data_IF_223091443363
#
_entry.id   IF_223091443363
#
_cell.length_a   1.000
_cell.length_b   1.000
_cell.length_c   1.000
_cell.angle_alpha   90.00
_cell.angle_beta   90.00
_cell.angle_gamma   90.00
#
_symmetry.space_group_name_H-M   'P 1'
#
loop_
_entity.id
_entity.type
_entity.pdbx_description
1 polymer ?
#
# COMPACT_ATOMS: atom_id res chain seq x y z
N UNK A 1 -8.13 -30.21 9.81
CA UNK A 1 -7.42 -29.62 8.73
C UNK A 1 -8.01 -28.34 8.75
N UNK A 2 -6.77 -27.71 7.88
CA UNK A 2 -6.70 -25.95 8.24
C UNK A 2 -8.09 -25.33 7.38
N UNK A 3 -8.83 -24.79 7.58
CA UNK A 3 -9.75 -24.08 7.23
C UNK A 3 -9.60 -23.46 6.10
N UNK A 4 -10.97 -23.25 5.31
CA UNK A 4 -10.20 -22.55 3.69
C UNK A 4 -10.33 -20.97 3.95
N UNK A 5 -8.97 -20.02 3.77
CA UNK A 5 -9.39 -19.16 3.91
C UNK A 5 -10.09 -18.48 3.48
N UNK A 6 -11.07 -18.73 2.22
CA UNK A 6 -12.12 -18.39 1.39
C UNK A 6 -13.86 -17.85 2.41
N UNK A 7 -13.19 -19.08 3.03
CA UNK A 7 -14.94 -18.77 4.30
C UNK A 7 -14.94 -18.41 5.37
N UNK A 8 -13.35 -17.56 5.77
CA UNK A 8 -13.29 -16.79 7.26
C UNK A 8 -13.99 -15.78 6.97
N UNK A 9 -15.07 -15.71 8.24
CA UNK A 9 -15.96 -14.54 8.44
C UNK A 9 -15.12 -13.17 9.10
N UNK A 10 -15.51 -12.17 8.20
CA UNK A 10 -14.83 -10.52 8.47
C UNK A 10 -15.46 -10.06 10.08
N UNK A 11 -16.53 -10.33 10.58
CA UNK A 11 -16.68 -10.17 11.96
C UNK A 11 -16.14 -10.85 12.74
N UNK A 12 -15.88 -11.92 13.04
CA UNK A 12 -14.78 -12.32 13.70
C UNK A 12 -13.28 -11.62 13.92
N UNK A 13 -13.44 -10.83 13.25
CA UNK A 13 -11.90 -10.01 12.88
C UNK A 13 -12.50 -8.34 13.43
N UNK A 14 -13.46 -8.46 14.52
CA UNK A 14 -13.81 -7.24 14.62
C UNK A 14 -13.13 -6.93 16.20
N UNK A 15 -13.11 -5.10 16.47
CA UNK A 15 -12.65 -4.67 17.94
C UNK A 15 -13.29 -3.70 18.20
N UNK A 16 -14.08 -3.01 19.59
CA UNK A 16 -14.58 -1.98 19.34
C UNK A 16 -13.34 -0.69 19.47
N UNK A 17 -13.38 0.04 18.40
CA UNK A 17 -12.68 1.40 18.37
C UNK A 17 -13.38 2.65 18.22
N UNK A 18 -13.43 2.89 19.32
CA UNK A 18 -13.96 4.45 19.38
C UNK A 18 -13.33 5.84 18.61
N UNK A 19 -13.89 6.72 17.94
CA UNK A 19 -13.41 7.45 17.26
C UNK A 19 -11.98 8.39 18.35
N UNK A 20 -12.30 8.35 19.18
CA UNK A 20 -11.13 9.29 20.32
C UNK A 20 -10.23 8.36 20.20
N UNK A 21 -10.09 7.27 19.94
CA UNK A 21 -8.92 6.57 19.66
C UNK A 21 -8.19 6.55 18.38
N UNK A 22 -8.71 7.29 17.84
CA UNK A 22 -7.85 6.94 16.12
C UNK A 22 -7.03 8.42 16.39
N UNK A 23 -6.13 8.99 15.58
CA UNK A 23 -5.41 9.25 16.01
C UNK A 23 -5.57 10.62 14.28
N UNK A 24 -5.79 12.03 14.83
CA UNK A 24 -6.19 12.86 13.44
C UNK A 24 -4.94 13.93 13.09
N UNK A 25 -4.30 13.50 14.15
CA UNK A 25 -2.99 14.22 13.43
C UNK A 25 -1.52 12.96 13.94
N UNK A 26 -0.84 12.97 13.20
CA UNK A 26 0.55 12.88 14.06
C UNK A 26 1.02 13.85 15.22
N UNK A 27 1.87 12.98 15.85
CA UNK A 27 2.94 13.70 16.82
C UNK A 27 3.38 14.99 16.42
N UNK A 28 4.26 16.19 17.04
CA UNK A 28 4.83 17.03 16.34
C UNK A 28 6.40 16.45 16.08
N UNK A 29 7.00 15.74 17.25
CA UNK A 29 8.18 14.96 17.05
C UNK A 29 7.53 12.99 16.75
N UNK A 30 7.10 12.64 15.71
CA UNK A 30 6.98 11.56 15.01
C UNK A 30 7.36 10.09 15.68
N UNK A 31 8.72 10.27 15.88
CA UNK A 31 9.16 9.08 16.67
C UNK A 31 9.12 9.27 18.04
N UNK A 32 8.54 9.86 18.96
CA UNK A 32 8.25 9.80 19.96
C UNK A 32 7.10 8.70 20.19
N UNK A 33 6.36 8.33 19.54
CA UNK A 33 4.96 7.46 19.26
C UNK A 33 5.49 5.99 19.99
N UNK A 34 4.31 5.77 20.46
CA UNK A 34 4.60 4.45 21.07
C UNK A 34 4.81 3.01 20.09
N UNK A 35 5.65 2.39 20.96
CA UNK A 35 5.94 1.20 19.78
C UNK A 35 5.07 0.18 20.90
N UNK A 36 4.46 -1.00 20.35
CA UNK A 36 4.09 -1.86 20.72
C UNK A 36 4.88 -3.28 20.66
N UNK A 37 5.30 -4.07 21.27
CA UNK A 37 6.63 -4.95 21.32
C UNK A 37 5.62 -6.45 21.64
N UNK A 38 5.36 -6.90 20.60
CA UNK A 38 5.12 -8.74 20.37
C UNK A 38 6.41 -9.43 19.95
N UNK A 39 6.55 -10.20 20.79
CA UNK A 39 7.96 -10.90 20.74
C UNK A 39 7.78 -12.05 21.24
N UNK A 40 7.57 -13.71 20.34
CA UNK A 40 7.53 -14.56 20.59
C UNK A 40 5.97 -15.06 21.60
N UNK A 41 4.49 -14.44 21.53
CA UNK A 41 3.81 -14.54 22.07
C UNK A 41 3.73 -13.29 23.43
N UNK A 42 4.46 -12.62 23.91
CA UNK A 42 4.73 -12.04 24.80
C UNK A 42 4.52 -10.37 24.25
N UNK A 43 3.94 -9.61 24.87
CA UNK A 43 3.48 -8.20 24.77
C UNK A 43 3.97 -7.08 25.66
N UNK A 44 4.62 -6.58 25.25
CA UNK A 44 5.29 -4.60 25.80
C UNK A 44 5.33 -3.82 25.60
N UNK A 45 5.87 -2.67 25.65
CA UNK A 45 5.63 -1.39 25.15
C UNK A 45 7.15 -0.66 25.17
N UNK A 46 7.08 0.65 24.39
CA UNK A 46 8.86 0.95 24.83
C UNK A 46 8.33 2.55 23.43
N UNK A 47 9.37 3.20 23.11
CA UNK A 47 8.61 4.38 22.59
C UNK A 47 9.76 3.82 20.75
N UNK A 48 8.90 4.78 19.78
CA UNK A 48 9.48 3.90 18.49
C UNK A 48 10.94 4.34 18.65
N UNK A 49 11.56 5.09 18.75
CA UNK A 49 13.13 5.70 19.31
C UNK A 49 13.69 4.94 19.53
N UNK A 50 13.17 3.61 20.16
CA UNK A 50 14.30 2.28 20.59
C UNK A 50 14.06 1.31 19.44
N UNK A 51 13.49 1.26 18.64
CA UNK A 51 12.93 -0.05 17.53
C UNK A 51 14.53 -0.15 17.65
N UNK A 52 15.52 0.63 17.13
CA UNK A 52 16.67 -0.43 16.85
C UNK A 52 17.21 -0.88 17.96
N UNK A 53 17.19 -1.08 19.25
CA UNK A 53 17.43 -2.03 20.20
C UNK A 53 16.98 -3.52 20.21
N UNK A 54 16.00 -3.58 19.35
CA UNK A 54 15.19 -4.64 18.94
C UNK A 54 15.30 -5.62 18.43
N UNK A 55 16.45 -5.03 16.81
CA UNK A 55 16.36 -5.59 15.48
C UNK A 55 17.71 -5.75 15.88
N UNK A 56 18.12 -7.51 15.65
CA UNK A 56 19.53 -8.09 15.72
C UNK A 56 20.25 -7.06 14.81
N UNK A 57 21.53 -6.52 14.57
CA UNK A 57 22.61 -6.53 13.70
C UNK A 57 22.42 -7.48 12.23
N UNK A 58 22.48 -7.07 11.55
CA UNK A 58 23.07 -7.56 10.08
C UNK A 58 21.53 -7.92 9.34
N UNK A 59 20.47 -7.66 10.44
CA UNK A 59 19.20 -7.28 9.99
C UNK A 59 18.63 -6.62 8.53
N UNK A 60 17.96 -7.04 7.84
CA UNK A 60 17.54 -6.32 6.26
C UNK A 60 16.21 -6.08 6.84
N UNK A 61 16.25 -4.33 6.60
CA UNK A 61 14.78 -3.51 6.83
C UNK A 61 14.29 -2.99 5.30
N UNK A 62 13.32 -3.23 4.91
CA UNK A 62 12.28 -3.47 3.52
C UNK A 62 11.58 -1.98 3.72
N UNK A 63 11.90 -0.98 2.84
CA UNK A 63 10.44 0.31 3.19
C UNK A 63 10.22 0.55 2.08
N UNK A 64 8.87 0.69 1.59
CA UNK A 64 8.13 0.95 0.40
C UNK A 64 8.11 2.83 0.32
N UNK A 65 9.05 3.35 -0.65
CA UNK A 65 9.75 4.43 -0.80
C UNK A 65 8.56 5.54 -2.01
N UNK A 66 7.05 4.40 -2.02
CA UNK A 66 6.24 5.19 -2.85
C UNK A 66 5.84 6.76 -2.11
N UNK A 67 5.37 7.66 -2.93
CA UNK A 67 4.76 9.05 -2.83
C UNK A 67 3.63 9.15 -2.95
N UNK A 68 2.84 9.72 -2.54
CA UNK A 68 1.25 10.06 -2.45
C UNK A 68 1.08 11.24 -3.47
N UNK A 69 0.09 10.77 -4.00
CA UNK A 69 -0.13 11.96 -5.73
C UNK A 69 -1.44 12.53 -4.81
N UNK A 70 -1.59 13.66 -5.45
CA UNK A 70 -2.97 14.39 -5.27
C UNK A 70 -3.66 14.27 -6.04
N UNK A 71 -4.80 12.70 -5.44
CA UNK A 71 -5.54 12.70 -6.64
C UNK A 71 -6.78 12.84 -6.64
N UNK A 72 -7.40 13.79 -5.88
CA UNK A 72 -8.52 13.97 -5.48
C UNK A 72 -8.96 15.81 -5.94
N UNK A 73 -9.90 15.57 -7.36
CA UNK A 73 -10.01 16.51 -8.54
C UNK A 73 -11.61 17.16 -8.10
N UNK A 74 -11.45 18.26 -7.93
CA UNK A 74 -13.23 18.64 -7.90
C UNK A 74 -13.37 19.76 -9.09
N UNK A 75 -14.69 19.30 -9.90
CA UNK A 75 -15.22 20.06 -10.63
C UNK A 75 -16.96 20.41 -10.19
N UNK A 76 -16.83 21.56 -11.03
CA UNK A 76 -18.45 22.26 -10.10
C UNK A 76 -19.11 22.86 -11.52
N UNK A 77 -20.55 22.21 -11.54
CA UNK A 77 -21.60 21.87 -12.15
C UNK A 77 -22.10 23.58 -12.53
N UNK A 78 -22.29 23.62 -13.88
CA UNK A 78 -23.44 24.93 -13.80
C UNK A 78 -24.73 25.47 -13.35
N UNK A 79 -24.81 24.11 -12.56
CA UNK A 79 -26.02 24.21 -11.39
C UNK A 79 -25.64 24.01 -10.01
N UNK A 80 -24.35 24.75 -10.03
CA UNK A 80 -23.20 24.88 -8.85
C UNK A 80 -23.03 23.61 -7.64
N UNK A 81 -23.85 22.28 -8.50
CA UNK A 81 -23.17 21.37 -7.63
C UNK A 81 -21.95 20.91 -7.64
N UNK A 82 -21.14 20.51 -6.96
CA UNK A 82 -19.64 19.87 -6.47
C UNK A 82 -19.63 18.97 -6.96
N UNK A 83 -18.86 18.13 -7.81
CA UNK A 83 -18.47 16.46 -7.95
C UNK A 83 -16.80 16.59 -8.11
N UNK A 84 -16.90 15.70 -6.87
CA UNK A 84 -15.33 15.08 -6.78
C UNK A 84 -14.97 13.77 -6.89
N UNK A 85 -14.11 13.87 -7.89
CA UNK A 85 -13.26 12.60 -8.87
C UNK A 85 -12.42 12.16 -7.63
N UNK A 86 -12.00 11.20 -7.70
CA UNK A 86 -11.18 10.73 -6.87
C UNK A 86 -10.26 9.57 -8.00
N UNK A 87 -9.26 9.98 -8.16
CA UNK A 87 -8.12 8.93 -8.99
C UNK A 87 -8.13 7.88 -8.31
N UNK A 88 -8.10 5.99 -8.90
CA UNK A 88 -7.59 4.93 -7.73
C UNK A 88 -6.37 4.62 -8.21
N UNK A 89 -6.60 4.49 -10.00
CA UNK A 89 -6.42 3.78 -10.29
C UNK A 89 -5.58 4.07 -12.24
N UNK A 90 -4.85 4.17 -12.36
CA UNK A 90 -4.71 4.63 -14.26
C UNK A 90 -5.38 3.52 -15.31
N UNK A 91 -5.62 3.84 -15.93
CA UNK A 91 -6.27 2.71 -17.07
C UNK A 91 -5.52 2.90 -18.53
N UNK A 92 -5.38 4.62 -19.03
CA UNK A 92 -4.64 4.31 -20.18
C UNK A 92 -4.00 5.41 -19.94
N UNK A 93 -2.71 5.39 -20.31
CA UNK A 93 -1.78 4.28 -20.01
C UNK A 93 -2.06 3.79 -18.65
N UNK A 94 -1.58 2.56 -18.46
CA UNK A 94 -2.67 2.19 -17.29
C UNK A 94 -0.35 1.91 -16.70
N UNK A 95 0.51 2.22 -16.79
CA UNK A 95 1.59 2.82 -16.11
C UNK A 95 1.35 3.97 -15.36
N UNK A 96 1.67 4.10 -14.45
CA UNK A 96 1.91 5.28 -13.42
C UNK A 96 2.88 6.38 -14.42
N UNK A 97 3.93 6.27 -14.72
CA UNK A 97 4.75 7.25 -14.76
C UNK A 97 4.18 7.44 -16.49
N UNK A 98 4.51 6.71 -17.09
CA UNK A 98 3.51 7.39 -18.76
C UNK A 98 1.94 7.94 -18.91
N UNK A 99 1.07 7.56 -17.41
CA UNK A 99 -0.29 7.95 -17.53
C UNK A 99 0.24 9.76 -16.72
N UNK A 100 1.42 10.26 -16.16
CA UNK A 100 1.61 11.27 -15.46
C UNK A 100 2.02 11.71 -16.64
N UNK A 101 3.12 11.63 -17.63
CA UNK A 101 3.53 12.62 -18.32
C UNK A 101 2.15 12.70 -19.79
N UNK A 102 1.38 11.89 -19.84
CA UNK A 102 0.42 12.52 -20.99
C UNK A 102 0.43 13.96 -20.96
N UNK A 103 0.31 14.71 -22.90
CA UNK A 103 -0.18 15.76 -22.50
C UNK A 103 -1.45 16.56 -22.94
N UNK A 104 -2.27 15.34 -23.12
CA UNK A 104 -3.53 15.76 -23.83
C UNK A 104 -4.85 14.87 -23.31
N UNK A 105 -4.50 13.66 -23.22
CA UNK A 105 -5.53 12.54 -22.27
C UNK A 105 -4.66 11.52 -21.67
N UNK A 106 -5.50 11.67 -20.40
CA UNK A 106 -5.23 10.36 -19.31
C UNK A 106 -6.73 9.67 -18.85
N UNK A 107 -6.75 8.42 -18.85
CA UNK A 107 -7.96 7.75 -18.04
C UNK A 107 -7.40 7.23 -16.93
N UNK A 108 -8.26 7.37 -15.89
CA UNK A 108 -8.56 6.84 -14.68
C UNK A 108 -9.65 6.11 -13.86
N UNK A 109 -9.48 5.12 -13.66
CA UNK A 109 -10.64 4.24 -12.13
C UNK A 109 -10.54 5.19 -11.37
N UNK A 110 -11.66 5.77 -11.23
CA UNK A 110 -12.08 7.13 -9.94
C UNK A 110 -13.50 6.65 -9.30
N UNK A 111 -13.50 6.52 -8.13
CA UNK A 111 -14.46 7.18 -7.62
C UNK A 111 -14.79 8.29 -7.84
N UNK A 112 -16.75 8.46 -7.96
CA UNK A 112 -17.12 9.87 -8.06
C UNK A 112 -18.15 10.03 -6.61
N UNK A 113 -17.66 11.14 -6.13
CA UNK A 113 -18.78 11.76 -4.64
C UNK A 113 -19.51 12.73 -5.82
N UNK A 114 -21.11 12.32 -5.15
CA UNK A 114 -22.23 13.09 -5.85
C UNK A 114 -22.46 12.81 -7.07
N UNK A 115 -22.48 11.23 -7.24
CA UNK A 115 -22.65 10.76 -8.73
C UNK A 115 -23.65 11.06 -9.33
N UNK A 116 -24.99 11.24 -8.33
CA UNK A 116 -26.23 11.46 -8.51
C UNK A 116 -26.18 12.71 -9.32
N UNK A 117 -25.84 13.80 -9.52
CA UNK A 117 -25.54 14.89 -10.03
C UNK A 117 -25.14 15.04 -11.31
N UNK A 118 -24.00 13.81 -11.43
CA UNK A 118 -23.11 13.83 -12.67
C UNK A 118 -23.67 12.30 -13.68
N UNK A 119 -25.07 12.45 -14.44
CA UNK A 119 -25.76 11.45 -14.97
C UNK A 119 -24.63 11.40 -16.44
N UNK A 120 -24.98 12.37 -16.90
CA UNK A 120 -24.71 12.33 -18.38
C UNK A 120 -23.38 13.63 -18.84
N UNK A 121 -22.89 13.74 -19.96
CA UNK A 121 -22.34 15.00 -20.11
C UNK A 121 -20.81 14.92 -19.63
N UNK A 122 -19.75 16.39 -19.96
CA UNK A 122 -18.42 15.99 -20.01
C UNK A 122 -18.77 17.78 -18.06
N UNK A 123 -17.83 17.38 -17.35
CA UNK A 123 -17.88 18.39 -16.45
C UNK A 123 -16.37 18.70 -17.19
N UNK A 124 -16.38 20.11 -16.82
CA UNK A 124 -15.16 21.47 -17.22
C UNK A 124 -14.90 22.08 -15.99
N UNK A 125 -13.50 22.15 -16.19
CA UNK A 125 -13.01 23.38 -15.62
C UNK A 125 -11.79 23.80 -16.05
N UNK A 126 -11.47 25.52 -15.86
CA UNK A 126 -10.76 25.91 -16.57
C UNK A 126 -9.89 26.15 -15.58
N UNK A 127 -8.58 26.63 -15.72
CA UNK A 127 -7.56 26.22 -15.09
C UNK A 127 -5.99 27.23 -15.15
N UNK A 128 -5.10 27.71 -14.18
CA UNK A 128 -3.64 27.83 -14.75
C UNK A 128 -2.69 27.45 -14.24
N UNK A 129 -1.89 26.46 -14.87
CA UNK A 129 -1.00 25.53 -14.67
C UNK A 129 0.36 26.13 -15.39
N UNK A 130 1.21 26.58 -14.23
CA UNK A 130 2.48 27.20 -14.57
C UNK A 130 2.49 28.21 -15.53
N UNK A 131 1.35 29.19 -14.93
CA UNK A 131 1.14 30.13 -16.10
C UNK A 131 0.70 30.28 -17.34
N UNK A 132 0.43 28.96 -17.30
CA UNK A 132 -0.52 28.57 -19.34
C UNK A 132 -2.46 28.02 -18.65
N UNK A 133 -2.71 28.56 -18.99
CA UNK A 133 -4.69 28.20 -19.36
C UNK A 133 -4.46 27.12 -20.20
N UNK A 134 -5.41 26.41 -19.45
CA UNK A 134 -6.15 25.24 -20.05
C UNK A 134 -7.68 24.91 -19.81
N UNK A 135 -8.22 23.86 -20.66
CA UNK A 135 -9.77 23.55 -20.10
C UNK A 135 -9.55 22.15 -19.92
N UNK A 136 -9.72 21.94 -18.39
CA UNK A 136 -9.76 19.96 -17.94
C UNK A 136 -11.14 19.63 -18.70
N UNK A 137 -11.37 18.67 -18.79
CA UNK A 137 -12.60 17.86 -19.29
C UNK A 137 -12.84 16.45 -18.47
N UNK A 138 -13.84 16.41 -17.84
CA UNK A 138 -14.01 15.10 -17.54
C UNK A 138 -15.08 14.35 -18.00
N UNK A 139 -14.72 13.05 -18.55
CA UNK A 139 -16.08 12.06 -18.96
C UNK A 139 -16.26 11.17 -18.15
N UNK A 140 -17.58 10.91 -18.18
CA UNK A 140 -17.68 9.55 -18.18
C UNK A 140 -17.69 7.94 -18.36
N UNK A 141 -16.81 6.96 -18.83
CA UNK A 141 -16.89 6.07 -19.55
C UNK A 141 -17.12 5.21 -18.86
N UNK A 142 -17.42 3.72 -18.90
CA UNK A 142 -17.59 2.13 -18.10
C UNK A 142 -17.98 2.29 -16.79
N UNK A 143 -18.66 1.90 -16.20
CA UNK A 143 -18.60 1.44 -14.55
C UNK A 143 -18.12 -0.05 -13.95
N UNK A 144 -17.66 0.37 -13.24
CA UNK A 144 -16.72 -1.33 -12.42
C UNK A 144 -16.71 -1.16 -11.10
N UNK A 145 -18.36 -1.79 -10.50
CA UNK A 145 -18.68 -2.06 -9.28
C UNK A 145 -19.07 -0.56 -9.24
N UNK A 146 -17.94 -0.30 -7.91
CA UNK A 146 -18.49 1.12 -7.42
C UNK A 146 -17.77 2.22 -8.26
N UNK A 147 -16.97 2.08 -8.64
CA UNK A 147 -15.98 2.84 -9.84
C UNK A 147 -16.20 2.85 -10.84
N UNK A 148 -15.64 4.03 -11.49
CA UNK A 148 -16.16 4.51 -12.69
C UNK A 148 -14.59 4.74 -13.61
N UNK A 149 -14.85 4.60 -14.81
CA UNK A 149 -13.75 4.82 -16.27
C UNK A 149 -14.36 6.17 -16.28
N UNK A 150 -12.91 7.21 -15.60
CA UNK A 150 -13.29 8.53 -16.25
C UNK A 150 -11.81 9.33 -17.23
N UNK A 151 -12.55 9.59 -18.34
CA UNK A 151 -11.77 10.51 -19.14
C UNK A 151 -11.37 11.66 -19.00
N UNK A 152 -10.20 12.09 -19.14
CA UNK A 152 -9.38 13.39 -18.24
C UNK A 152 -8.69 13.87 -19.89
N UNK A 153 -9.50 15.13 -20.26
CA UNK A 153 -8.94 15.67 -21.46
C UNK A 153 -8.19 17.35 -21.41
N UNK A 154 -7.37 17.93 -22.09
CA UNK A 154 -7.09 19.34 -21.54
C UNK A 154 -6.59 19.47 -23.11
N UNK A 155 -6.70 21.00 -23.27
CA UNK A 155 -5.84 21.66 -24.48
C UNK A 155 -4.80 22.51 -24.43
N UNK A 156 -3.52 21.85 -23.48
CA UNK A 156 -3.02 22.30 -23.23
C UNK A 156 -1.40 21.26 -23.50
N UNK A 157 -0.83 21.09 -24.56
CA UNK A 157 0.15 20.14 -24.55
C UNK A 157 1.71 20.59 -23.97
N UNK A 158 2.11 21.48 -23.61
CA UNK A 158 2.64 22.04 -22.57
C UNK A 158 2.80 21.26 -20.95
N UNK A 159 1.40 20.75 -20.81
CA UNK A 159 1.09 20.73 -19.44
C UNK A 159 0.84 19.04 -19.65
N UNK A 160 1.58 18.76 -18.47
CA UNK A 160 1.48 17.28 -18.14
C UNK A 160 -0.18 16.88 -17.49
N UNK A 161 -0.20 15.56 -17.44
CA UNK A 161 -1.36 15.07 -16.15
C UNK A 161 -0.90 15.40 -14.57
N UNK A 162 0.19 14.86 -14.31
CA UNK A 162 1.29 14.99 -13.08
C UNK A 162 1.09 16.49 -12.51
N UNK A 163 1.47 17.47 -13.79
CA UNK A 163 1.07 19.01 -13.50
C UNK A 163 -0.21 19.57 -13.02
N UNK A 164 -1.20 18.93 -13.72
CA UNK A 164 -2.38 19.65 -13.53
C UNK A 164 -2.95 18.76 -11.66
N UNK A 165 -2.25 17.63 -11.33
CA UNK A 165 -2.96 17.13 -10.36
C UNK A 165 -1.85 17.59 -8.69
N UNK A 166 -0.39 17.79 -9.48
CA UNK A 166 0.11 19.13 -8.81
C UNK A 166 -0.48 20.03 -7.97
N UNK A 167 -1.00 21.08 -9.29
CA UNK A 167 -1.68 22.32 -9.38
C UNK A 167 -3.21 22.27 -8.52
N UNK A 168 -4.09 21.01 -9.10
CA UNK A 168 -6.01 20.84 -8.63
C UNK A 168 -5.64 20.03 -7.73
N UNK A 169 -4.90 19.00 -7.42
CA UNK A 169 -5.22 17.97 -6.95
C UNK A 169 -5.44 18.38 -5.59
N UNK A 170 -6.14 17.47 -4.95
CA UNK A 170 -5.70 17.37 -3.20
C UNK A 170 -4.85 15.89 -2.67
N UNK A 171 -4.53 16.63 -1.65
CA UNK A 171 -4.09 14.81 -0.99
C UNK A 171 -5.17 14.34 -0.43
N UNK A 172 -5.27 12.90 -0.61
CA UNK A 172 -6.26 12.27 -0.27
C UNK A 172 -5.90 11.75 0.80
N UNK A 173 -6.72 11.89 2.10
CA UNK A 173 -6.09 11.43 3.82
C UNK A 173 -7.28 10.23 3.98
N UNK A 174 -6.73 9.21 5.16
CA UNK A 174 -7.92 8.09 5.08
C UNK A 174 -9.07 8.87 5.64
N UNK A 175 -10.11 8.01 4.89
CA UNK A 175 -11.88 8.91 5.97
C UNK A 175 -11.71 8.67 6.73
N UNK A 176 -11.12 7.71 7.15
CA UNK A 176 -11.10 7.60 9.23
C UNK A 176 -10.57 8.34 10.15
N UNK A 177 -10.36 9.76 9.30
CA UNK A 177 -9.54 10.57 10.14
C UNK A 177 -10.73 11.58 10.52
N UNK A 178 -11.85 11.59 10.00
CA UNK A 178 -13.37 11.95 9.66
C UNK A 178 -12.77 14.01 10.16
N UNK A 179 -11.76 14.10 9.51
CA UNK A 179 -11.47 15.65 9.10
C UNK A 179 -11.37 15.98 7.26
N UNK A 180 -11.06 17.10 6.93
CA UNK A 180 -10.85 17.68 5.82
C UNK A 180 -9.07 17.47 5.94
N UNK A 181 -8.59 17.69 4.89
CA UNK A 181 -7.27 17.58 4.27
C UNK A 181 -6.58 18.84 4.62
N UNK A 182 -5.62 19.07 5.22
CA UNK A 182 -4.86 20.19 5.35
C UNK A 182 -3.92 21.27 4.55
N UNK A 183 -3.38 21.50 4.58
CA UNK A 183 -2.47 21.64 3.73
C UNK A 183 -1.40 21.10 4.55
N UNK A 184 -0.76 21.30 5.72
CA UNK A 184 0.29 20.13 6.30
C UNK A 184 -0.05 18.79 6.22
N UNK A 185 -1.23 18.61 5.50
CA UNK A 185 -0.81 16.85 5.53
C UNK A 185 -0.07 16.79 3.89
N UNK A 186 0.17 17.37 3.67
CA UNK A 186 1.51 17.57 1.96
C UNK A 186 2.74 16.92 2.69
N UNK A 187 3.32 17.19 3.76
CA UNK A 187 4.17 16.87 4.54
C UNK A 187 4.00 16.23 5.29
N UNK A 188 2.80 16.12 6.09
CA UNK A 188 3.24 15.02 7.16
C UNK A 188 2.61 13.60 7.26
N UNK A 189 1.61 13.81 5.79
CA UNK A 189 1.30 12.12 5.19
C UNK A 189 2.13 11.81 4.16
N UNK A 190 3.59 12.24 4.16
CA UNK A 190 4.56 11.57 3.71
C UNK A 190 5.68 10.66 4.47
N UNK A 191 6.39 9.65 3.78
CA UNK A 191 7.39 9.24 4.50
C UNK A 191 8.88 9.84 4.36
N UNK A 192 9.69 10.13 5.23
CA UNK A 192 10.97 10.94 4.97
C UNK A 192 11.78 10.30 3.75
N UNK A 193 11.44 8.92 3.30
CA UNK A 193 12.04 8.58 2.19
C UNK A 193 11.71 8.32 1.26
N UNK A 194 10.12 8.79 0.90
CA UNK A 194 9.53 8.78 -0.34
C UNK A 194 10.19 9.48 -1.57
N UNK A 195 9.77 8.95 -2.25
CA UNK A 195 10.80 9.14 -3.61
C UNK A 195 10.24 9.29 -4.95
N UNK A 196 9.39 7.94 -5.30
CA UNK A 196 8.27 7.72 -6.47
C UNK A 196 6.75 8.03 -6.19
N UNK A 197 6.63 8.88 -7.13
CA UNK A 197 5.29 9.30 -7.43
C UNK A 197 4.47 8.33 -7.53
N UNK A 198 3.18 7.75 -7.05
CA UNK A 198 2.20 7.32 -8.06
C UNK A 198 1.29 6.47 -6.73
N UNK A 199 1.37 6.83 -5.97
CA UNK A 199 -0.16 6.26 -4.51
C UNK A 199 -1.28 7.24 -4.60
N UNK A 200 -2.27 6.87 -3.77
CA UNK A 200 -3.29 7.48 -3.02
C UNK A 200 -3.47 7.17 -1.98
N UNK A 201 -2.51 6.70 -1.07
CA UNK A 201 -2.33 6.36 -0.01
C UNK A 201 -0.95 6.34 0.82
N UNK A 202 -0.52 7.03 1.75
CA UNK A 202 0.25 6.48 2.18
C UNK A 202 0.92 5.42 3.23
N UNK A 203 2.65 4.60 2.60
CA UNK A 203 2.62 3.64 3.34
C UNK A 203 2.71 4.05 4.99
N UNK A 204 1.76 4.05 5.73
CA UNK A 204 1.62 4.57 6.94
C UNK A 204 2.59 4.39 8.17
N UNK A 205 2.86 3.24 7.92
CA UNK A 205 3.54 2.64 9.11
C UNK A 205 5.28 3.08 9.10
N UNK A 206 5.63 3.89 7.83
CA UNK A 206 6.73 3.80 7.55
C UNK A 206 6.96 5.57 8.23
N UNK A 207 5.27 6.54 9.04
CA UNK A 207 5.50 7.82 9.27
C UNK A 207 6.29 8.14 10.33
N UNK A 208 6.20 7.33 11.51
CA UNK A 208 7.48 7.22 12.38
C UNK A 208 8.73 7.61 12.15
N UNK A 209 9.37 6.81 11.15
CA UNK A 209 10.51 6.98 11.04
C UNK A 209 11.04 8.05 10.80
N UNK A 210 12.22 8.65 11.44
CA UNK A 210 12.90 10.09 11.14
C UNK A 210 14.35 9.84 10.66
N UNK A 211 15.34 10.48 10.14
CA UNK A 211 16.27 10.82 9.80
C UNK A 211 17.12 10.61 11.29
N UNK A 212 17.35 10.48 12.65
CA UNK A 212 17.69 9.85 13.38
C UNK A 212 17.44 8.61 13.91
N UNK A 213 16.51 8.29 13.47
CA UNK A 213 15.99 6.94 13.93
C UNK A 213 16.37 5.64 12.64
N UNK A 214 16.00 6.26 11.31
CA UNK A 214 17.52 5.63 9.99
C UNK A 214 18.63 5.73 10.51
N UNK A 215 19.38 6.54 11.23
CA UNK A 215 20.65 6.77 11.10
C UNK A 215 21.26 5.82 12.42
N UNK A 216 20.16 5.49 13.47
CA UNK A 216 20.16 4.52 14.86
C UNK A 216 20.35 3.06 13.90
N UNK A 217 19.47 2.75 13.08
CA UNK A 217 19.37 1.53 12.81
C UNK A 217 20.66 0.97 11.53
N UNK A 218 21.04 2.41 10.94
CA UNK A 218 22.69 2.06 10.45
C UNK A 218 23.45 1.61 11.14
N UNK A 219 23.74 2.23 12.34
CA UNK A 219 24.72 2.57 13.23
C UNK A 219 24.70 1.08 14.35
N UNK A 220 23.24 -0.04 14.26
CA UNK A 220 23.42 -0.67 15.04
C UNK A 220 23.98 -2.19 14.09
N UNK A 221 23.78 -1.84 12.52
CA UNK A 221 24.28 -2.51 11.68
C UNK A 221 23.10 -3.34 11.03
N UNK A 222 21.76 -2.75 10.66
CA UNK A 222 20.47 -2.94 9.93
C UNK A 222 20.72 -2.52 8.88
N UNK A 223 20.73 -2.80 7.43
CA UNK A 223 20.69 -2.54 6.18
C UNK A 223 19.04 -2.07 5.97
N UNK A 224 19.19 -1.00 4.93
CA UNK A 224 18.02 -1.00 4.66
C UNK A 224 18.11 -0.48 3.23
N UNK A 225 17.08 -1.32 2.66
CA UNK A 225 16.57 -1.92 1.35
C UNK A 225 15.03 -1.12 0.88
N UNK A 226 15.07 -0.74 0.01
CA UNK A 226 13.92 -0.12 -0.59
C UNK A 226 13.14 -0.82 -1.63
N UNK A 227 11.66 -0.76 -1.97
CA UNK A 227 10.75 -1.21 -3.10
C UNK A 227 9.77 -0.33 -3.32
N UNK A 228 9.13 -0.48 -3.83
CA UNK A 228 8.01 0.42 -4.66
C UNK A 228 6.86 -0.37 -4.98
N UNK A 229 5.66 0.05 -4.32
CA UNK A 229 4.29 -1.04 -4.40
C UNK A 229 3.30 0.64 -4.26
N UNK A 230 2.64 1.14 -4.98
CA UNK A 230 1.52 1.73 -5.77
C UNK A 230 0.31 1.61 -4.85
N UNK A 231 0.53 2.38 -3.55
CA UNK A 231 -1.01 2.09 -3.10
C UNK A 231 -2.18 2.76 -3.51
N UNK A 232 -3.07 1.49 -4.07
CA UNK A 232 -4.67 2.16 -4.41
C UNK A 232 -5.16 2.37 -3.42
N UNK A 233 -6.63 3.25 -3.69
CA UNK A 233 -7.41 3.45 -2.30
C UNK A 233 -8.43 2.75 -2.22
N UNK A 234 -8.00 1.56 -3.04
CA UNK A 234 -8.73 0.01 -2.18
C UNK A 234 -8.32 -0.31 -0.72
N UNK A 235 -7.42 0.24 -0.69
CA UNK A 235 -6.95 0.27 1.08
C UNK A 235 -8.17 1.17 1.97
N UNK A 236 -8.62 1.98 1.28
CA UNK A 236 -9.85 2.74 1.90
C UNK A 236 -11.32 2.04 2.15
N UNK A 237 -11.29 0.94 1.50
CA UNK A 237 -12.40 0.15 1.39
C UNK A 237 -12.85 -0.84 2.09
N UNK A 238 -13.65 -0.84 3.50
CA UNK A 238 -14.00 -2.32 4.34
C UNK A 238 -14.67 -3.01 3.66
N UNK A 239 -13.95 -3.85 4.24
CA UNK A 239 -14.77 -5.79 3.33
C UNK A 239 -16.32 -5.45 3.86
N UNK A 240 -17.29 -5.20 2.77
CA UNK A 240 -18.63 -5.48 3.11
C UNK A 240 -19.20 -6.99 2.74
N UNK A 241 -18.37 -7.83 2.34
CA UNK A 241 -18.94 -9.24 2.62
C UNK A 241 -18.88 -10.08 3.56
N UNK A 242 -19.94 -10.86 3.88
CA UNK A 242 -19.32 -11.92 5.41
C UNK A 242 -18.41 -12.61 5.21
N UNK A 243 -18.65 -13.19 4.28
CA UNK A 243 -16.93 -14.14 3.70
C UNK A 243 -15.74 -13.95 3.41
N UNK A 244 -14.50 -13.96 3.45
CA UNK A 244 -13.48 -12.89 2.42
C UNK A 244 -13.74 -12.84 1.02
N UNK A 245 -13.99 -14.27 0.84
CA UNK A 245 -13.92 -14.67 -0.76
C UNK A 245 -14.83 -14.04 -1.29
N UNK A 246 -15.61 -13.17 -0.73
CA UNK A 246 -17.16 -12.04 -1.44
C UNK A 246 -16.13 -10.83 -1.70
N UNK A 247 -14.86 -10.82 -1.39
CA UNK A 247 -14.26 -9.10 -0.86
C UNK A 247 -13.01 -9.43 -2.33
N UNK A 248 -13.23 -8.21 -3.45
CA UNK A 248 -12.11 -8.45 -4.30
C UNK A 248 -11.19 -7.57 -3.82
N UNK A 249 -9.68 -7.66 -3.57
CA UNK A 249 -8.48 -7.14 -3.74
C UNK A 249 -8.27 -6.25 -5.14
N UNK A 250 -7.79 -5.15 -4.62
CA UNK A 250 -7.22 -3.88 -6.23
C UNK A 250 -5.97 -4.81 -6.52
N UNK A 251 -5.91 -4.44 -7.54
CA UNK A 251 -4.20 -4.77 -8.43
C UNK A 251 -3.99 -3.39 -8.06
N UNK A 252 -2.29 -3.82 -7.34
CA UNK A 252 -1.56 -3.05 -6.89
C UNK A 252 -0.10 -3.40 -7.94
N UNK A 253 0.39 -2.20 -8.20
CA UNK A 253 1.69 -2.35 -9.28
C UNK A 253 2.79 -2.00 -8.56
N UNK A 254 3.87 -2.88 -8.31
CA UNK A 254 5.49 -3.21 -7.82
C UNK A 254 6.33 -3.18 -8.62
N UNK A 255 7.22 -2.83 -7.96
CA UNK A 255 8.55 -2.61 -8.79
C UNK A 255 10.02 -3.03 -7.40
N UNK A 256 10.25 -3.77 -8.13
CA UNK A 256 11.65 -4.19 -7.43
C UNK A 256 12.76 -4.31 -8.19
N UNK A 257 13.90 -3.65 -7.41
CA UNK A 257 14.96 -3.56 -7.77
C UNK A 257 15.75 -5.02 -8.32
N UNK A 258 16.22 -5.35 -9.32
CA UNK A 258 17.43 -6.21 -8.95
C UNK A 258 18.57 -6.51 -7.75
N UNK A 259 19.27 -4.66 -7.51
CA UNK A 259 19.93 -4.72 -5.93
C UNK A 259 19.43 -5.41 -4.70
N UNK A 260 17.76 -4.75 -4.43
CA UNK A 260 17.24 -5.37 -3.66
C UNK A 260 16.83 -7.11 -3.54
N UNK A 261 16.86 -7.25 -4.60
CA UNK A 261 16.06 -9.26 -4.85
C UNK A 261 17.99 -9.54 -4.45
N UNK A 262 18.86 -9.86 -4.76
CA UNK A 262 20.17 -9.63 -4.24
C UNK A 262 20.47 -9.77 -3.18
N UNK A 263 20.03 -8.19 -2.90
CA UNK A 263 19.93 -8.22 -0.38
C UNK A 263 19.47 -9.53 -0.16
N UNK A 264 18.19 -9.52 -0.70
CA UNK A 264 17.32 -10.53 -0.03
C UNK A 264 18.02 -11.84 -0.14
N UNK A 265 18.60 -12.16 -1.28
CA UNK A 265 19.17 -13.83 -1.38
C UNK A 265 20.16 -13.63 -0.27
N UNK A 266 21.36 -12.45 -0.25
CA UNK A 266 22.28 -12.43 0.89
C UNK A 266 21.78 -12.58 1.68
N UNK A 267 21.03 -12.40 2.44
CA UNK A 267 19.86 -12.88 3.83
C UNK A 267 19.38 -13.66 3.79
N UNK A 268 19.53 -14.73 2.96
CA UNK A 268 18.62 -15.69 3.14
C UNK A 268 17.42 -16.05 2.70
N UNK A 269 16.91 -14.54 1.88
CA UNK A 269 15.38 -14.90 1.06
C UNK A 269 14.47 -14.44 2.47
N UNK A 270 15.06 -13.43 4.01
CA UNK A 270 14.46 -13.21 5.27
C UNK A 270 14.61 -11.66 5.30
N UNK A 271 13.52 -10.98 5.65
CA UNK A 271 13.62 -9.49 5.68
C UNK A 271 12.69 -9.05 7.17
N UNK A 272 12.94 -7.75 7.68
CA UNK A 272 11.77 -7.05 8.73
C UNK A 272 11.29 -6.01 7.40
N UNK A 273 9.91 -6.43 7.35
CA UNK A 273 9.08 -5.46 6.62
C UNK A 273 8.61 -3.79 7.63
N UNK A 274 8.65 -2.84 6.76
CA UNK A 274 7.87 -1.97 7.50
C UNK A 274 6.85 -2.08 6.32
N UNK A 275 5.68 -1.74 7.01
CA UNK A 275 4.13 -1.55 6.55
C UNK A 275 3.54 -3.05 5.74
N UNK A 276 2.30 -3.16 5.91
CA UNK A 276 1.59 -4.31 5.08
C UNK A 276 1.74 -3.98 3.51
N UNK A 277 2.27 -3.00 3.30
CA UNK A 277 2.23 -2.79 1.66
C UNK A 277 3.93 -3.63 1.39
N UNK A 278 4.76 -3.29 2.00
CA UNK A 278 6.24 -4.19 1.97
C UNK A 278 5.65 -5.25 2.12
N UNK A 279 5.09 -5.91 3.25
CA UNK A 279 5.09 -6.98 3.79
C UNK A 279 3.96 -7.98 2.05
N UNK A 280 2.97 -7.51 1.57
CA UNK A 280 2.39 -8.08 0.46
C UNK A 280 3.14 -7.54 -0.83
N UNK A 281 4.22 -7.18 -0.56
CA UNK A 281 4.60 -7.29 -2.36
C UNK A 281 5.93 -8.31 -1.80
N UNK A 282 7.09 -8.46 -0.60
CA UNK A 282 7.88 -9.15 -0.78
C UNK A 282 7.24 -10.34 -0.70
N UNK A 283 5.84 -10.97 0.14
CA UNK A 283 5.13 -12.24 -0.25
C UNK A 283 5.12 -12.58 -1.36
N UNK A 284 4.67 -11.85 -2.12
CA UNK A 284 4.38 -11.44 -3.55
C UNK A 284 5.32 -12.31 -4.42
N UNK A 285 6.70 -11.55 -4.30
CA UNK A 285 8.06 -11.93 -4.72
C UNK A 285 8.13 -13.56 -4.49
N UNK A 286 7.72 -14.08 -3.90
CA UNK A 286 8.16 -15.85 -3.34
C UNK A 286 6.90 -16.03 -4.63
N UNK A 287 5.89 -15.67 -4.68
CA UNK A 287 4.41 -16.64 -5.62
C UNK A 287 5.22 -15.85 -6.81
N UNK A 288 6.04 -14.77 -7.28
CA UNK A 288 6.36 -14.93 -8.33
C UNK A 288 7.43 -15.62 -8.96
N UNK A 289 8.46 -15.72 -8.04
CA UNK A 289 9.46 -16.58 -8.22
C UNK A 289 8.82 -17.93 -8.49
N UNK A 290 8.17 -18.93 -7.95
CA UNK A 290 7.44 -20.04 -7.79
C UNK A 290 7.06 -20.16 -9.35
N UNK A 291 6.08 -18.95 -10.05
CA UNK A 291 5.65 -19.35 -10.82
C UNK A 291 6.72 -19.03 -12.13
N UNK A 292 7.56 -18.54 -12.36
CA UNK A 292 9.09 -18.60 -13.07
C UNK A 292 9.38 -19.90 -13.04
N UNK A 293 9.72 -20.81 -11.85
CA UNK A 293 10.37 -21.31 -11.99
C UNK A 293 9.57 -22.96 -12.42
N UNK A 294 8.11 -22.89 -12.71
CA UNK A 294 6.83 -23.40 -12.99
C UNK A 294 7.00 -23.42 -15.02
N UNK A 295 7.08 -21.75 -15.36
CA UNK A 295 7.18 -21.33 -16.68
C UNK A 295 8.39 -20.43 -16.70
N UNK A 296 9.80 -21.31 -17.07
CA UNK A 296 10.65 -20.42 -17.28
C UNK A 296 10.52 -19.08 -18.46
N UNK A 297 9.61 -19.49 -19.66
CA UNK A 297 8.90 -18.30 -20.27
C UNK A 297 7.42 -17.88 -20.42
N UNK A 298 7.72 -17.25 -19.14
CA UNK A 298 6.21 -16.96 -18.75
C UNK A 298 6.93 -15.14 -18.96
N UNK A 299 5.63 -14.14 -19.33
CA UNK A 299 5.38 -12.88 -19.44
C UNK A 299 5.30 -12.15 -18.34
N UNK A 300 5.79 -10.61 -18.73
CA UNK A 300 5.33 -9.88 -17.40
C UNK A 300 3.87 -9.97 -16.79
N UNK A 301 2.99 -9.93 -17.92
CA UNK A 301 1.42 -10.42 -17.04
C UNK A 301 1.60 -11.69 -16.68
N UNK A 302 1.79 -12.46 -16.56
CA UNK A 302 2.00 -14.14 -16.26
C UNK A 302 2.13 -14.09 -14.96
N UNK A 303 3.24 -13.18 -14.65
CA UNK A 303 3.65 -12.80 -12.92
C UNK A 303 2.71 -12.10 -12.31
N UNK A 304 1.71 -11.31 -12.97
CA UNK A 304 0.63 -10.93 -11.69
C UNK A 304 0.37 -11.67 -10.87
N UNK A 305 0.71 -11.72 -9.64
CA UNK A 305 -0.22 -12.64 -8.23
C UNK A 305 -1.44 -12.19 -7.97
N UNK A 306 -2.44 -13.48 -8.30
CA UNK A 306 -3.78 -13.24 -8.46
C UNK A 306 -4.31 -13.69 -6.92
N UNK A 307 -5.55 -13.43 -6.73
CA UNK A 307 -5.47 -12.82 -5.20
C UNK A 307 -5.69 -14.42 -4.27
N UNK A 308 -6.13 -15.53 -4.73
CA UNK A 308 -6.12 -16.57 -4.17
C UNK A 308 -4.73 -17.70 -4.43
N UNK A 309 -3.95 -16.91 -5.64
CA UNK A 309 -2.95 -18.09 -5.83
C UNK A 309 -2.44 -18.70 -4.43
N UNK A 310 -2.18 -17.47 -3.90
CA UNK A 310 -1.10 -18.34 -1.89
C UNK A 310 -1.87 -19.94 -1.60
N UNK A 311 -2.90 -19.64 -1.95
CA UNK A 311 -4.16 -20.79 -1.40
C UNK A 311 -4.14 -22.28 -2.11
N UNK A 312 -3.71 -21.93 -3.34
CA UNK A 312 -3.76 -23.03 -4.62
C UNK A 312 -2.67 -23.54 -5.43
N UNK A 313 -1.81 -23.71 -3.93
CA UNK A 313 -0.21 -24.18 -4.76
C UNK A 313 0.11 -25.77 -4.14
N UNK A 314 0.26 -26.21 -5.46
CA UNK A 314 0.64 -28.02 -5.81
C UNK A 314 1.89 -27.99 -4.39
N UNK A 315 2.02 -29.04 -4.01
CA UNK A 315 3.13 -29.35 -2.98
C UNK A 315 4.59 -29.32 -3.50
N UNK A 316 4.67 -29.47 -4.79
CA UNK A 316 5.90 -28.79 -5.24
C UNK A 316 6.08 -27.33 -5.21
N UNK A 317 5.09 -26.76 -5.00
CA UNK A 317 5.07 -25.69 -5.37
C UNK A 317 5.76 -24.59 -3.52
N UNK A 318 4.56 -25.98 -3.35
CA UNK A 318 4.75 -25.71 -1.52
C UNK A 318 6.33 -25.63 -0.80
N UNK A 319 6.72 -26.44 -1.56
CA UNK A 319 8.47 -27.25 -1.00
C UNK A 319 9.36 -26.17 -1.48
N UNK A 320 8.98 -25.00 -2.52
CA UNK A 320 9.99 -24.34 -3.21
C UNK A 320 10.40 -23.33 -1.57
N UNK A 321 11.92 -22.82 -1.58
CA UNK A 321 12.17 -22.09 -0.76
C UNK A 321 12.33 -20.56 -1.40
N UNK A 322 12.48 -19.70 -0.23
CA UNK A 322 12.37 -17.98 -0.62
C UNK A 322 13.71 -17.80 -1.35
N UNK A 323 14.94 -18.25 -0.84
CA UNK A 323 16.05 -18.26 -1.86
C UNK A 323 15.64 -18.78 -3.32
N UNK A 324 15.13 -20.07 -3.37
CA UNK A 324 15.30 -20.23 -4.72
C UNK A 324 14.54 -19.36 -5.71
N UNK A 325 13.11 -18.70 -5.14
CA UNK A 325 12.33 -18.24 -5.63
C UNK A 325 12.50 -16.85 -6.42
N UNK A 326 13.75 -15.94 -5.18
CA UNK A 326 13.92 -14.86 -5.52
C UNK A 326 15.17 -15.28 -6.73
N UNK A 327 16.06 -16.48 -6.41
CA UNK A 327 17.27 -16.71 -7.65
C UNK A 327 16.23 -16.68 -8.90
N UNK A 328 15.22 -17.30 -9.13
CA UNK A 328 14.36 -17.35 -10.19
C UNK A 328 13.90 -15.78 -10.71
N UNK A 329 13.76 -15.20 -9.97
CA UNK A 329 13.31 -13.58 -10.24
C UNK A 329 14.80 -12.93 -10.88
N UNK A 330 15.92 -12.94 -9.92
CA UNK A 330 17.19 -12.62 -10.82
C UNK A 330 17.62 -13.25 -12.35
N UNK A 331 17.20 -14.56 -12.48
CA UNK A 331 17.57 -14.96 -13.60
C UNK A 331 16.37 -14.60 -14.61
N UNK A 332 15.47 -13.85 -14.39
CA UNK A 332 14.10 -13.70 -15.36
C UNK A 332 14.62 -12.54 -15.59
N UNK A 333 15.44 -11.36 -15.02
CA UNK A 333 15.97 -10.25 -15.19
C UNK A 333 17.05 -10.21 -16.16
N UNK A 334 17.98 -11.56 -15.69
CA UNK A 334 19.24 -11.83 -16.90
C UNK A 334 18.49 -11.94 -18.39
N UNK A 335 17.75 -13.15 -18.40
CA UNK A 335 17.19 -13.09 -19.67
C UNK A 335 16.76 -11.53 -20.33
N UNK A 336 16.56 -11.08 -19.61
CA UNK A 336 15.46 -10.01 -20.39
C UNK A 336 16.10 -8.69 -20.24
N UNK A 337 17.32 -8.68 -19.87
CA UNK A 337 18.33 -7.28 -19.36
C UNK A 337 17.57 -6.49 -18.85
N UNK A 338 16.78 -6.92 -17.75
CA UNK A 338 16.35 -5.87 -16.94
C UNK A 338 17.08 -5.43 -15.72
N UNK A 339 16.93 -4.34 -15.29
CA UNK A 339 17.61 -4.01 -13.52
C UNK A 339 16.68 -4.49 -12.54
N UNK A 340 15.48 -3.80 -12.55
CA UNK A 340 14.03 -4.08 -11.84
C UNK A 340 13.01 -5.17 -12.47
N UNK A 341 12.57 -5.97 -11.42
CA UNK A 341 10.73 -6.75 -11.75
C UNK A 341 10.01 -5.25 -11.73
N UNK A 342 8.94 -5.32 -12.85
CA UNK A 342 8.20 -4.63 -12.55
C UNK A 342 7.02 -5.86 -13.28
N UNK A 343 5.83 -5.71 -11.97
CA UNK A 343 4.57 -6.49 -11.90
C UNK A 343 3.41 -5.74 -11.70
N UNK A 344 2.57 -6.45 -10.90
CA UNK A 344 1.59 -6.20 -10.42
C UNK A 344 0.84 -7.79 -9.27
N UNK A 345 0.25 -7.17 -8.35
CA UNK A 345 -0.43 -8.00 -6.79
C UNK A 345 -1.62 -7.61 -6.59
N UNK A 346 -2.46 -8.76 -6.57
CA UNK A 346 -3.52 -8.65 -6.26
C UNK A 346 -3.81 -9.75 -4.82
N UNK A 347 -2.78 -9.90 -4.05
CA UNK A 347 -2.52 -11.12 -2.82
C UNK A 347 -3.32 -10.66 -1.59
N UNK A 348 -4.20 -11.34 -1.45
CA UNK A 348 -4.62 -11.32 -0.19
C UNK A 348 -3.95 -12.37 1.63
N UNK A 349 -3.74 -11.99 2.62
CA UNK A 349 -2.98 -12.49 2.78
C UNK A 349 -3.95 -12.95 4.41
N UNK A 350 -4.54 -14.14 5.21
CA UNK A 350 -5.31 -14.09 5.97
C UNK A 350 -4.95 -15.31 6.51
N UNK A 351 -5.79 -15.82 7.75
CA UNK A 351 -5.80 -16.99 9.11
C UNK A 351 -4.93 -17.98 7.72
N UNK A 352 -3.96 -19.03 7.81
CA UNK A 352 -3.57 -20.04 7.24
C UNK A 352 -2.60 -19.94 6.03
N UNK A 353 -2.39 -18.42 5.92
CA UNK A 353 -1.38 -18.23 4.86
C UNK A 353 -0.03 -18.40 5.63
N UNK A 354 1.08 -19.24 4.87
CA UNK A 354 2.77 -19.35 5.81
C UNK A 354 3.32 -18.64 5.43
N UNK A 355 4.01 -17.38 6.17
CA UNK A 355 5.13 -16.15 5.23
C UNK A 355 6.33 -17.32 5.38
N UNK A 356 7.03 -16.83 4.27
CA UNK A 356 7.80 -17.17 3.07
C UNK A 356 8.88 -16.16 3.35
N UNK A 357 9.32 -14.84 3.61
CA UNK A 357 10.05 -13.62 3.75
C UNK A 357 10.09 -12.92 5.25
N UNK A 358 8.53 -12.36 5.04
CA UNK A 358 9.14 -11.80 6.02
C UNK A 358 9.32 -12.20 7.27
N UNK A 359 9.85 -12.13 8.14
CA UNK A 359 10.43 -12.54 9.71
C UNK A 359 9.77 -12.08 11.11
N UNK A 360 9.82 -10.41 10.74
CA UNK A 360 9.44 -9.33 11.30
C UNK A 360 8.55 -8.01 10.40
N UNK A 361 8.00 -7.51 11.14
CA UNK A 361 6.76 -6.65 10.65
C UNK A 361 6.63 -5.39 11.76
N UNK A 362 7.18 -4.24 11.18
CA UNK A 362 6.54 -2.94 11.70
C UNK A 362 4.91 -2.91 11.21
N UNK A 363 4.64 -2.10 12.03
CA UNK A 363 2.92 -1.68 11.29
C UNK A 363 2.22 -1.12 12.30
N UNK A 364 1.42 -0.33 11.69
CA UNK A 364 0.24 0.58 12.51
C UNK A 364 -1.03 -0.60 13.06
N UNK A 365 -1.92 0.00 13.53
CA UNK A 365 -3.19 -0.80 14.40
C UNK A 365 -3.97 -0.19 12.98
N UNK A 366 -4.39 -1.36 12.83
CA UNK A 366 -5.34 -1.45 11.62
C UNK A 366 -6.92 -1.46 11.97
N UNK A 367 -7.84 -0.99 11.32
CA UNK A 367 -9.43 -1.03 11.20
C UNK A 367 -9.46 -2.14 11.62
N UNK A 368 -11.17 -2.48 12.93
CA UNK A 368 -11.87 -3.83 12.69
C UNK A 368 -12.26 -4.03 11.03
N UNK A 369 -12.20 -5.58 11.12
CA UNK A 369 -13.06 -6.10 9.88
C UNK A 369 -12.37 -5.43 8.40
N UNK A 370 -11.02 -5.75 9.02
CA UNK A 370 -10.29 -5.18 7.84
C UNK A 370 -9.52 -6.61 6.77
N UNK A 371 -8.82 -6.59 5.69
CA UNK A 371 -7.85 -7.28 5.04
C UNK A 371 -6.50 -7.18 5.90
N UNK A 372 -6.20 -5.50 6.20
CA UNK A 372 -4.72 -5.82 6.92
C UNK A 372 -5.15 -6.54 8.12
N UNK A 373 -5.95 -6.59 9.12
CA UNK A 373 -6.03 -6.97 10.66
C UNK A 373 -6.18 -8.62 10.15
N UNK A 374 -6.53 -9.05 8.71
CA UNK A 374 -6.52 -10.89 8.84
C UNK A 374 -4.53 -11.01 8.43
N UNK A 375 -4.15 -10.07 7.48
CA UNK A 375 -2.63 -9.98 7.11
C UNK A 375 -2.10 -9.89 8.79
N UNK A 376 -2.58 -9.59 9.57
CA UNK A 376 -1.91 -9.26 10.83
C UNK A 376 -2.07 -10.79 11.95
N UNK A 377 -3.35 -11.09 11.48
CA UNK A 377 -3.71 -12.79 12.28
C UNK A 377 -2.97 -13.36 11.97
N UNK A 378 -2.94 -13.62 10.68
CA UNK A 378 -1.72 -14.48 9.98
C UNK A 378 -0.06 -14.42 10.60
N UNK A 379 0.43 -13.69 10.56
CA UNK A 379 1.71 -13.36 10.99
C UNK A 379 1.81 -13.76 12.56
N UNK A 380 0.99 -13.50 13.36
CA UNK A 380 0.63 -13.57 14.62
C UNK A 380 0.35 -14.84 15.38
N UNK A 381 -0.45 -16.05 14.53
CA UNK A 381 -1.02 -17.21 14.30
C UNK A 381 -2.07 -16.84 15.09
N UNK A 382 -3.04 -15.61 14.95
CA UNK A 382 -4.03 -15.71 15.40
C UNK A 382 -4.39 -14.90 16.86
N UNK A 383 -2.82 -14.52 17.41
CA UNK A 383 -2.30 -13.71 18.64
C UNK A 383 -2.98 -11.94 18.39
N UNK A 384 -3.79 -11.81 17.62
CA UNK A 384 -4.28 -10.39 17.37
C UNK A 384 -5.01 -9.57 18.30
N UNK A 385 -6.08 -10.28 18.81
CA UNK A 385 -6.79 -9.65 20.46
C UNK A 385 -6.18 -9.46 21.34
N UNK A 386 -4.98 -10.72 21.63
CA UNK A 386 -4.02 -10.12 22.86
C UNK A 386 -3.26 -8.57 22.76
N UNK A 387 -2.63 -8.83 20.92
CA UNK A 387 -2.15 -6.79 20.80
C UNK A 387 -2.96 -5.75 20.67
N UNK A 388 -4.29 -6.02 19.99
CA UNK A 388 -5.19 -4.97 20.38
C UNK A 388 -5.66 -5.02 21.41
N UNK A 389 -5.89 -5.83 22.36
CA UNK A 389 -6.76 -5.83 23.90
C UNK A 389 -5.44 -4.79 24.76
N UNK A 390 -4.25 -5.02 24.31
CA UNK A 390 -3.40 -4.55 25.24
C UNK A 390 -3.11 -2.81 24.62
N UNK A 391 -2.99 -2.74 23.51
CA UNK A 391 -2.79 -1.24 23.01
C UNK A 391 -4.52 -0.58 23.18
N UNK A 392 -5.70 -1.45 23.10
CA UNK A 392 -6.52 -0.51 24.01
C UNK A 392 -6.73 0.18 25.32
N UNK A 393 -5.66 -1.12 25.70
CA UNK A 393 -5.66 -1.20 27.43
C UNK A 393 -4.66 0.09 27.89
N UNK A 394 -3.83 0.68 27.11
CA UNK A 394 -2.71 1.03 27.49
C UNK A 394 -2.51 2.92 26.92
N UNK A 395 -3.60 3.22 26.10
CA UNK A 395 -3.98 4.37 25.52
C UNK A 395 -3.12 4.60 24.37
N UNK A 396 -3.02 3.53 23.51
CA UNK A 396 -2.16 3.70 22.10
C UNK A 396 -3.32 4.66 21.17
N UNK A 397 -2.55 5.26 20.39
CA UNK A 397 -3.46 5.60 19.19
C UNK A 397 -3.51 4.78 18.01
N UNK A 398 -4.54 4.81 17.52
CA UNK A 398 -4.83 3.83 16.61
C UNK A 398 -4.65 4.51 14.85
N UNK A 399 -4.99 3.56 13.70
CA UNK A 399 -4.95 4.21 12.68
C UNK A 399 -3.40 4.91 12.12
N UNK A 400 -3.69 5.68 10.67
CA UNK A 400 -2.61 6.06 9.85
C UNK A 400 -1.39 6.92 10.49
N UNK A 401 -2.20 7.89 11.87
CA UNK A 401 -1.50 8.76 12.25
C UNK A 401 -1.10 8.16 13.77
N UNK A 402 -1.69 7.23 14.07
CA UNK A 402 -1.25 6.54 15.48
C UNK A 402 -0.19 5.58 15.87
N UNK A 403 0.06 4.97 16.83
CA UNK A 403 1.13 4.65 17.17
C UNK A 403 1.32 3.14 16.42
N UNK A 404 2.43 2.60 16.81
CA UNK A 404 3.45 1.52 15.73
C UNK A 404 3.45 0.26 16.58
N UNK A 405 3.69 -0.85 15.95
CA UNK A 405 3.85 -2.15 16.78
C UNK A 405 5.32 -2.79 15.71
N UNK A 406 6.12 -3.55 16.71
CA UNK A 406 6.83 -4.36 16.24
C UNK A 406 6.55 -5.73 16.49
N UNK A 407 6.18 -6.63 15.36
CA UNK A 407 5.78 -8.02 15.53
C UNK A 407 7.12 -9.16 14.70
N UNK A 408 7.53 -9.81 15.82
CA UNK A 408 8.06 -10.90 15.63
C UNK A 408 7.44 -12.20 16.43
N UNK A 409 6.81 -12.68 15.90
CA UNK A 409 6.40 -14.46 16.21
C UNK A 409 6.92 -15.22 16.43
#
# INVERSE_FOLDING_TARGET
MKEDPRHIRISEFNYPLPDERIAKFPLSVRDQSKLLLYRHGEVSEDRFTSLPEYLPSGSLMIFNNTKVIQARLHFRKETGALIEVFCLEPIQPNDYALNFQQTEHAAWLCMVGNLKKWKEGMLRREMTVKGKSLTLTAERGECHGTSHWINFRWNNPEVTFADILEVFGELPIPPSLNRETQESDKETYQTVYSKIKGSVAAPTAGLHFTPRVLDALRNKGVELEELTLHVGAGTFKPVKSEEIEGHEMHTEYISVSRNTLEKLIVHGGKAVAVGTTSVRTLESLYHIGVTLLNNPEATEEDLHVHQWQPYEMSAKATATSAVEALQAIVAYLDRHSMEALHTSTQIIIAPGYEYKIVKAMVTNFHQPQSTLLLLVSAFVHGDWPKIYNYALAHDFRFLSYGDSSLLIP
#
